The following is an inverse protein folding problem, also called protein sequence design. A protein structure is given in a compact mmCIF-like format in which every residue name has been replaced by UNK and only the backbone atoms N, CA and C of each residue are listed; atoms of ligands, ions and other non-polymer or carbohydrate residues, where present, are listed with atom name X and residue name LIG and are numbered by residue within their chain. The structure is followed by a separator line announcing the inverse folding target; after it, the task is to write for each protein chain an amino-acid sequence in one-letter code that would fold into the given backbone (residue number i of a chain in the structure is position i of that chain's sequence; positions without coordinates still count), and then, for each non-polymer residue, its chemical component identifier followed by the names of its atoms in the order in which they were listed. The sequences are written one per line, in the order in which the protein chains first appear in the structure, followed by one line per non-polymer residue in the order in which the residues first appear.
data_IF_529046794600
#
_entry.id   IF_529046794600
#
_cell.length_a   1.000
_cell.length_b   1.000
_cell.length_c   1.000
_cell.angle_alpha   90.00
_cell.angle_beta   90.00
_cell.angle_gamma   90.00
#
_symmetry.space_group_name_H-M   'P 1'
#
loop_
_entity.id
_entity.type
_entity.pdbx_description
1 polymer ?
#
# COMPACT_ATOMS: atom_id res chain seq x y z
N UNK A 1 6.03 10.76 9.63
CA UNK A 1 5.13 11.57 10.11
C UNK A 1 3.79 12.28 8.77
N UNK A 2 2.95 11.05 9.11
CA UNK A 2 2.24 11.71 7.32
C UNK A 2 1.06 12.07 7.88
N UNK A 3 1.14 13.50 7.10
CA UNK A 3 0.71 14.62 7.88
C UNK A 3 -0.97 15.02 6.84
N UNK A 4 -1.91 14.40 6.97
CA UNK A 4 -2.98 13.85 6.52
C UNK A 4 -4.24 15.57 6.01
N UNK A 5 -3.61 16.57 6.92
CA UNK A 5 -3.74 18.07 6.68
C UNK A 5 -3.27 18.25 5.46
N UNK A 6 -2.23 18.23 4.55
CA UNK A 6 -1.51 18.69 3.72
C UNK A 6 -2.24 17.96 2.33
N UNK A 7 -3.21 17.29 2.24
CA UNK A 7 -4.05 15.99 1.04
C UNK A 7 -5.07 16.08 1.16
N UNK A 8 -6.12 16.88 2.09
CA UNK A 8 -7.77 16.93 1.93
C UNK A 8 -7.89 17.63 0.94
N UNK A 9 -8.50 16.94 0.01
CA UNK A 9 -9.24 17.43 -1.30
C UNK A 9 -10.35 18.15 -0.93
N UNK A 10 -10.35 19.85 -1.65
CA UNK A 10 -11.58 20.44 -0.91
C UNK A 10 -12.28 20.82 -2.48
N UNK A 11 -11.99 20.17 -3.64
CA UNK A 11 -12.46 20.17 -4.92
C UNK A 11 -13.49 19.17 -5.01
N UNK A 12 -14.36 19.23 -6.18
CA UNK A 12 -14.97 18.52 -6.64
C UNK A 12 -15.24 17.16 -7.69
N UNK A 13 -13.86 16.88 -7.95
CA UNK A 13 -13.46 16.15 -8.65
C UNK A 13 -13.35 14.77 -7.85
N UNK A 14 -14.68 13.58 -8.83
CA UNK A 14 -14.69 12.28 -8.13
C UNK A 14 -13.31 11.56 -8.17
N UNK A 15 -12.14 11.27 -8.57
CA UNK A 15 -11.60 10.98 -8.45
C UNK A 15 -10.66 11.49 -7.53
N UNK A 16 -11.06 12.23 -7.29
CA UNK A 16 -9.74 12.96 -6.09
C UNK A 16 -10.37 12.52 -4.26
N UNK A 17 -11.88 12.83 -4.90
CA UNK A 17 -12.84 13.24 -3.56
C UNK A 17 -12.67 11.79 -2.36
N UNK A 18 -12.48 10.56 -3.59
CA UNK A 18 -12.50 9.06 -2.63
C UNK A 18 -11.15 9.07 -1.82
N UNK A 19 -10.11 9.84 -2.51
CA UNK A 19 -8.72 9.56 -1.67
C UNK A 19 -8.91 9.90 -0.43
N UNK A 20 -9.87 11.29 0.21
CA UNK A 20 -10.18 11.57 1.64
C UNK A 20 -10.92 10.43 2.34
N UNK A 21 -11.62 9.80 1.57
CA UNK A 21 -12.08 8.66 1.71
C UNK A 21 -11.35 7.19 2.62
N UNK A 22 -10.30 6.88 2.01
CA UNK A 22 -9.49 5.60 1.85
C UNK A 22 -8.36 5.89 2.73
N UNK A 23 -7.38 7.01 2.31
CA UNK A 23 -6.23 7.36 3.60
C UNK A 23 -6.86 7.99 4.51
N UNK A 24 -6.79 6.88 5.66
CA UNK A 24 -6.58 7.31 7.13
C UNK A 24 -5.27 7.17 7.73
N UNK A 25 -5.00 7.87 8.39
CA UNK A 25 -3.31 7.71 9.33
C UNK A 25 -4.30 6.60 10.53
N UNK A 26 -3.56 5.70 10.79
CA UNK A 26 -3.28 4.92 12.11
C UNK A 26 -2.15 4.53 12.20
N UNK A 27 -2.00 4.08 13.75
CA UNK A 27 -0.49 3.71 14.37
C UNK A 27 -0.20 2.26 14.37
N UNK A 28 0.62 1.71 14.51
CA UNK A 28 1.08 0.40 14.99
C UNK A 28 2.41 0.18 15.07
N UNK A 29 3.18 -0.41 16.05
CA UNK A 29 4.20 -0.45 16.39
C UNK A 29 4.69 -2.06 16.47
N UNK A 30 5.78 -2.49 15.98
CA UNK A 30 6.02 -4.01 15.99
C UNK A 30 7.56 -3.91 16.19
N UNK A 31 8.13 -4.58 17.39
CA UNK A 31 9.68 -4.73 17.63
C UNK A 31 10.09 -6.08 17.11
N UNK A 32 11.27 -5.92 16.43
CA UNK A 32 11.80 -7.16 15.97
C UNK A 32 12.94 -7.37 16.98
N UNK A 33 13.51 -8.65 17.26
CA UNK A 33 15.06 -9.15 17.82
C UNK A 33 15.19 -10.37 17.06
N UNK A 34 16.98 -10.56 16.63
CA UNK A 34 17.76 -11.75 16.47
C UNK A 34 18.13 -12.24 17.56
N UNK A 35 17.73 -11.74 19.15
CA UNK A 35 18.27 -12.43 20.49
C UNK A 35 17.43 -13.76 20.73
N UNK A 36 18.36 -15.00 20.95
CA UNK A 36 17.44 -15.96 21.29
C UNK A 36 16.62 -16.51 22.51
N UNK A 37 17.62 -14.89 23.36
CA UNK A 37 16.87 -15.09 24.48
C UNK A 37 15.25 -14.62 24.71
N UNK A 38 15.36 -13.79 23.50
CA UNK A 38 13.66 -13.18 23.47
C UNK A 38 12.88 -13.86 22.63
N UNK A 39 13.24 -15.06 22.10
CA UNK A 39 12.44 -16.19 21.48
C UNK A 39 11.19 -16.77 22.32
N UNK A 40 11.37 -16.80 23.48
CA UNK A 40 10.49 -17.29 24.59
C UNK A 40 9.54 -16.82 24.54
N UNK A 41 9.53 -14.94 24.43
CA UNK A 41 8.43 -13.77 24.54
C UNK A 41 7.99 -13.55 23.40
N UNK A 42 8.88 -13.56 22.55
CA UNK A 42 8.24 -13.23 20.99
C UNK A 42 7.02 -13.82 20.80
N UNK A 43 5.54 -13.11 20.32
CA UNK A 43 4.18 -13.41 19.91
C UNK A 43 4.42 -13.93 18.45
N UNK A 44 5.02 -13.82 17.41
CA UNK A 44 5.34 -14.35 16.17
C UNK A 44 6.66 -14.38 15.76
N UNK A 45 7.00 -15.38 14.81
CA UNK A 45 8.61 -15.64 14.32
C UNK A 45 8.71 -15.12 13.04
N UNK A 46 9.01 -14.34 12.15
CA UNK A 46 8.95 -13.85 11.03
C UNK A 46 10.00 -14.94 10.30
N UNK A 47 9.39 -15.41 9.43
CA UNK A 47 10.18 -16.46 8.48
C UNK A 47 10.54 -16.32 6.92
N UNK A 48 9.08 -15.81 6.64
CA UNK A 48 9.79 -14.91 4.98
C UNK A 48 9.39 -14.17 4.64
N UNK A 49 9.95 -13.10 3.79
CA UNK A 49 9.08 -11.90 3.58
C UNK A 49 9.66 -11.37 1.80
N UNK A 50 8.60 -11.14 1.11
CA UNK A 50 8.83 -11.03 -0.30
C UNK A 50 7.79 -9.70 -0.64
N UNK A 51 9.16 -8.96 -1.27
CA UNK A 51 8.71 -7.92 -2.02
C UNK A 51 8.33 -7.63 -3.98
N UNK A 52 7.16 -7.08 -4.19
CA UNK A 52 6.84 -6.97 -5.49
C UNK A 52 6.34 -5.47 -6.07
N UNK A 53 7.01 -5.23 -6.96
CA UNK A 53 6.96 -3.72 -7.28
C UNK A 53 6.59 -3.90 -9.02
N UNK A 54 5.97 -2.84 -9.42
CA UNK A 54 5.11 -2.70 -10.59
C UNK A 54 5.13 -1.29 -11.03
N UNK A 55 6.47 -0.75 -10.57
CA UNK A 55 6.45 1.12 -10.94
C UNK A 55 6.83 1.42 -12.15
N UNK A 56 7.29 0.52 -12.49
CA UNK A 56 7.81 0.48 -14.46
C UNK A 56 6.80 0.50 -15.37
N UNK A 57 5.26 -0.45 -14.53
CA UNK A 57 4.56 -0.27 -15.84
C UNK A 57 3.55 1.32 -15.82
N UNK A 58 3.31 1.49 -17.07
CA UNK A 58 2.84 2.66 -16.92
C UNK A 58 1.64 2.80 -16.31
N UNK A 59 0.22 1.99 -16.35
CA UNK A 59 -0.87 1.75 -15.97
C UNK A 59 -0.51 1.49 -14.20
N UNK A 60 0.20 1.21 -13.89
CA UNK A 60 0.51 0.92 -12.26
C UNK A 60 0.88 2.61 -11.64
N UNK A 61 1.78 3.21 -12.63
CA UNK A 61 2.17 4.18 -12.35
C UNK A 61 1.62 5.20 -12.25
N UNK A 62 0.37 5.88 -13.50
CA UNK A 62 -0.19 6.69 -13.10
C UNK A 62 -1.74 6.31 -12.68
N UNK A 63 -1.55 4.78 -11.82
CA UNK A 63 -2.99 4.75 -11.30
C UNK A 63 -3.38 5.83 -9.68
N UNK A 64 -2.30 6.31 -9.15
CA UNK A 64 -2.68 7.35 -7.98
C UNK A 64 -1.53 8.56 -8.36
N UNK A 65 -1.71 9.89 -8.52
CA UNK A 65 -1.05 10.50 -9.01
C UNK A 65 -1.80 12.14 -8.13
N UNK A 66 -0.73 12.99 -7.60
CA UNK A 66 -0.91 13.83 -7.27
C UNK A 66 -1.12 15.37 -8.44
N UNK A 67 -2.55 15.94 -8.48
CA UNK A 67 -2.42 16.59 -9.81
C UNK A 67 -3.20 18.01 -9.06
N UNK A 68 -3.17 18.72 -10.15
CA UNK A 68 -4.65 19.98 -9.57
C UNK A 68 -5.56 19.98 -10.35
N UNK A 69 -6.79 19.96 -10.14
CA UNK A 69 -7.93 20.55 -10.59
C UNK A 69 -8.13 21.91 -11.44
N UNK A 70 -9.50 21.82 -12.38
CA UNK A 70 -9.46 23.48 -12.84
C UNK A 70 -9.99 24.05 -12.12
N UNK A 71 -10.06 24.15 -10.80
CA UNK A 71 -10.38 25.19 -10.44
C UNK A 71 -8.53 25.26 -9.28
N UNK A 72 -7.71 24.75 -9.70
CA UNK A 72 -5.93 24.66 -9.06
C UNK A 72 -6.33 24.23 -7.84
N UNK A 73 -7.14 23.29 -7.44
CA UNK A 73 -6.94 22.53 -6.02
C UNK A 73 -5.90 21.46 -5.83
N UNK A 74 -5.22 21.40 -5.72
CA UNK A 74 -4.71 20.02 -5.53
C UNK A 74 -5.32 18.84 -4.46
N UNK A 75 -4.97 17.88 -5.50
CA UNK A 75 -5.88 16.23 -5.07
C UNK A 75 -4.88 15.70 -5.66
N UNK A 76 -4.95 14.22 -4.51
CA UNK A 76 -4.65 13.01 -5.35
C UNK A 76 -5.57 11.88 -6.26
N UNK A 77 -5.51 12.23 -7.91
CA UNK A 77 -6.53 11.48 -8.37
C UNK A 77 -6.18 9.80 -8.33
N UNK A 78 -7.38 9.04 -8.25
CA UNK A 78 -7.49 7.60 -8.40
C UNK A 78 -7.83 7.19 -9.60
N UNK A 79 -7.08 6.77 -10.55
CA UNK A 79 -7.46 6.06 -11.39
C UNK A 79 -8.59 4.85 -11.34
N UNK A 80 -9.12 4.31 -12.55
CA UNK A 80 -10.50 3.10 -12.44
C UNK A 80 -9.20 1.93 -12.33
N UNK A 81 -8.21 1.98 -12.75
CA UNK A 81 -7.62 0.69 -13.18
C UNK A 81 -6.41 0.19 -12.12
N UNK A 82 -6.49 1.14 -10.65
CA UNK A 82 -6.03 0.88 -8.93
C UNK A 82 -6.56 -0.29 -9.23
N UNK A 83 -7.59 -0.60 -8.90
CA UNK A 83 -8.03 -2.27 -8.10
C UNK A 83 -7.93 -3.27 -9.16
N UNK A 84 -7.40 -2.98 -10.67
CA UNK A 84 -6.91 -4.22 -10.90
C UNK A 84 -5.25 -4.24 -11.30
N UNK A 85 -4.58 -3.47 -11.10
CA UNK A 85 -2.88 -3.02 -10.30
C UNK A 85 -2.66 -3.45 -9.28
N UNK A 86 -3.52 -3.43 -8.53
CA UNK A 86 -3.51 -3.81 -7.25
C UNK A 86 -3.48 -5.26 -7.25
N UNK A 87 -4.51 -5.90 -7.67
CA UNK A 87 -5.13 -7.05 -7.61
C UNK A 87 -3.68 -7.95 -8.38
N UNK A 88 -3.13 -7.82 -9.75
CA UNK A 88 -2.30 -8.32 -10.10
C UNK A 88 -0.67 -8.08 -9.55
N UNK A 89 -0.69 -7.05 -8.64
CA UNK A 89 0.37 -7.48 -7.60
C UNK A 89 0.43 -7.67 -6.80
N UNK A 90 -0.50 -7.97 -5.90
CA UNK A 90 -0.75 -8.80 -5.26
C UNK A 90 -1.18 -10.42 -5.58
N UNK A 91 -1.28 -10.56 -6.34
CA UNK A 91 -1.41 -11.68 -7.04
C UNK A 91 -0.04 -12.65 -7.15
N UNK A 92 0.69 -11.28 -7.78
CA UNK A 92 2.49 -12.20 -8.03
C UNK A 92 2.68 -12.05 -6.97
N UNK A 93 2.55 -11.61 -5.65
CA UNK A 93 3.58 -11.58 -4.40
C UNK A 93 3.02 -12.61 -3.97
N UNK A 94 1.73 -12.69 -3.84
CA UNK A 94 0.82 -14.45 -3.38
C UNK A 94 1.56 -15.29 -3.54
N UNK A 95 1.86 -15.55 -5.10
CA UNK A 95 1.93 -17.09 -6.09
C UNK A 95 3.71 -16.86 -5.71
N UNK A 96 4.44 -16.04 -5.27
CA UNK A 96 5.94 -16.04 -4.77
C UNK A 96 6.10 -16.54 -3.68
N UNK A 97 5.05 -16.14 -2.57
CA UNK A 97 4.67 -16.19 -1.14
C UNK A 97 4.46 -17.79 -0.95
N UNK A 98 3.82 -18.01 -1.97
CA UNK A 98 2.68 -19.17 -1.43
C UNK A 98 3.58 -20.38 -0.96
N UNK A 99 4.48 -20.76 -2.22
CA UNK A 99 5.59 -21.89 -1.70
C UNK A 99 6.43 -21.91 -0.56
N UNK A 100 6.83 -20.64 -0.09
CA UNK A 100 7.32 -20.33 1.14
C UNK A 100 6.83 -20.47 2.25
N UNK A 101 5.38 -20.61 1.94
CA UNK A 101 5.14 -21.13 3.44
C UNK A 101 4.02 -21.90 3.71
N UNK A 102 3.63 -22.85 2.30
CA UNK A 102 2.47 -23.78 1.84
C UNK A 102 3.57 -25.19 2.19
N UNK A 103 3.13 -26.14 2.98
CA UNK A 103 3.93 -27.25 3.89
C UNK A 103 3.96 -28.38 1.92
N UNK A 104 5.09 -28.41 1.31
CA UNK A 104 5.46 -29.42 0.19
C UNK A 104 4.76 -30.20 0.67
N UNK A 105 3.83 -31.11 -0.64
CA UNK A 105 3.22 -32.30 -0.33
C UNK A 105 3.98 -33.54 -0.16
#
# INVERSE_FOLDING_TARGET
MENITLNWYFGNNRSMLVSNCLFRVGGAAILLSNRSSDRRRSKYQLIHTVRTHKGADDRSYNCVFQEEDDEKKIGVALSKDLMAVAGETLKTNITTLGPLVLPMS
#
